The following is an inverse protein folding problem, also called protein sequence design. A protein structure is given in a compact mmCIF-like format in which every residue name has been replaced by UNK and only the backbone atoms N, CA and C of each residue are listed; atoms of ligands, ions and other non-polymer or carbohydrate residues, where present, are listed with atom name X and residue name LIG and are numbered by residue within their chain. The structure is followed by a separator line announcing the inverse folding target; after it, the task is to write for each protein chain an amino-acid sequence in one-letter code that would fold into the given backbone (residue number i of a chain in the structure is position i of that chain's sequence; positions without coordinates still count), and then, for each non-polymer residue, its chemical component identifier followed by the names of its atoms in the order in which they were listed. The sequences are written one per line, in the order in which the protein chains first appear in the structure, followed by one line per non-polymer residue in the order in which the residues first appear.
data_IF_765458680124
#
_entry.id   IF_765458680124
#
_cell.length_a   1.000
_cell.length_b   1.000
_cell.length_c   1.000
_cell.angle_alpha   90.00
_cell.angle_beta   90.00
_cell.angle_gamma   90.00
#
_symmetry.space_group_name_H-M   'P 1'
#
loop_
_entity.id
_entity.type
_entity.pdbx_description
1 polymer ?
#
# COMPACT_ATOMS: atom_id res chain seq x y z
N UNK A 1 13.33 -40.10 10.67
CA UNK A 1 12.72 -40.10 9.06
C UNK A 1 11.57 -39.75 9.09
N UNK A 2 10.55 -40.66 8.70
CA UNK A 2 8.98 -40.40 8.68
C UNK A 2 8.14 -39.03 9.40
N UNK A 3 8.50 -39.11 10.94
CA UNK A 3 8.14 -37.73 11.74
C UNK A 3 8.91 -36.92 11.53
N UNK A 4 10.15 -36.38 11.21
CA UNK A 4 10.74 -35.57 10.90
C UNK A 4 10.03 -34.74 9.37
N UNK A 5 10.03 -36.00 8.46
CA UNK A 5 9.60 -35.39 7.06
C UNK A 5 7.70 -34.90 7.68
N UNK A 6 7.19 -36.06 8.23
CA UNK A 6 5.87 -34.61 8.22
C UNK A 6 5.84 -33.63 8.88
N UNK A 7 6.80 -33.31 9.85
CA UNK A 7 7.25 -32.10 10.45
C UNK A 7 7.86 -30.89 9.80
N UNK A 8 8.70 -31.37 8.97
CA UNK A 8 9.11 -30.26 7.55
C UNK A 8 7.92 -29.65 6.87
N UNK A 9 6.81 -30.87 6.24
CA UNK A 9 5.79 -30.91 5.52
C UNK A 9 4.95 -29.75 6.09
N UNK A 10 3.96 -29.70 6.93
CA UNK A 10 3.84 -29.00 8.27
C UNK A 10 3.78 -27.96 8.34
N UNK A 11 4.91 -27.45 9.09
CA UNK A 11 5.74 -26.02 9.10
C UNK A 11 5.87 -25.93 7.45
N UNK A 12 6.14 -26.41 6.73
CA UNK A 12 6.24 -25.64 5.04
C UNK A 12 4.26 -25.20 4.84
N UNK A 13 3.44 -25.94 4.92
CA UNK A 13 2.15 -25.76 4.69
C UNK A 13 1.74 -24.38 5.40
N UNK A 14 1.91 -24.07 7.03
CA UNK A 14 1.62 -23.03 7.95
C UNK A 14 2.34 -21.92 7.17
N UNK A 15 3.79 -22.06 6.95
CA UNK A 15 4.68 -20.92 6.40
C UNK A 15 3.80 -20.27 5.18
N UNK A 16 3.52 -21.46 4.50
CA UNK A 16 2.87 -20.56 2.80
C UNK A 16 1.65 -19.85 3.01
N UNK A 17 1.22 -20.63 4.27
CA UNK A 17 -0.46 -19.86 4.23
C UNK A 17 -0.14 -18.80 4.71
N UNK A 18 0.64 -18.47 6.14
CA UNK A 18 1.08 -17.38 6.42
C UNK A 18 1.43 -15.97 5.26
N UNK A 19 2.61 -16.50 4.71
CA UNK A 19 2.78 -15.96 3.35
C UNK A 19 1.73 -15.13 2.62
N UNK A 20 0.31 -16.13 2.10
CA UNK A 20 -0.81 -15.53 1.77
C UNK A 20 -1.76 -14.47 2.55
N UNK A 21 -1.48 -15.18 3.37
CA UNK A 21 -2.24 -14.33 4.52
C UNK A 21 -1.65 -12.66 4.56
N UNK A 22 -0.27 -12.57 4.62
CA UNK A 22 0.69 -11.26 4.65
C UNK A 22 0.27 -10.71 3.24
N UNK A 23 0.76 -11.24 2.72
CA UNK A 23 0.32 -10.57 1.02
C UNK A 23 -1.26 -10.10 0.67
N UNK A 24 -2.51 -11.32 0.95
CA UNK A 24 -3.77 -10.40 1.35
C UNK A 24 -4.03 -9.10 1.50
N UNK A 25 -3.16 -9.62 3.36
CA UNK A 25 -3.67 -8.35 3.99
C UNK A 25 -3.01 -7.14 3.81
N UNK A 26 -1.79 -6.96 2.82
CA UNK A 26 -0.99 -5.98 2.46
C UNK A 26 -1.94 -5.80 1.47
N UNK A 27 -2.42 -6.15 0.20
CA UNK A 27 -3.47 -6.05 -0.61
C UNK A 27 -4.52 -5.30 -0.28
N UNK A 28 -5.27 -5.55 0.85
CA UNK A 28 -6.56 -4.64 1.57
C UNK A 28 -5.96 -3.74 1.99
N UNK A 29 -4.96 -3.49 2.71
CA UNK A 29 -4.39 -2.08 3.46
C UNK A 29 -4.05 -1.07 2.24
N UNK A 30 -3.14 -1.49 1.53
CA UNK A 30 -3.35 -0.81 -0.01
C UNK A 30 -4.32 -0.24 -0.64
N UNK A 31 -5.39 -1.09 -1.06
CA UNK A 31 -6.32 -0.40 -1.48
C UNK A 31 -7.45 0.16 -0.49
N UNK A 32 -7.38 -0.10 0.60
CA UNK A 32 -8.05 1.08 1.51
C UNK A 32 -7.41 2.17 1.67
N UNK A 33 -6.08 2.01 1.54
CA UNK A 33 -5.59 3.59 1.64
C UNK A 33 -5.79 4.19 0.51
N UNK A 34 -6.01 3.61 -0.84
CA UNK A 34 -5.73 4.23 -2.40
C UNK A 34 -7.66 4.92 -2.09
N UNK A 35 -8.40 4.05 -2.01
CA UNK A 35 -9.71 4.39 -1.66
C UNK A 35 -9.74 5.68 -0.76
N UNK A 36 -9.25 5.50 0.54
CA UNK A 36 -9.29 6.43 1.20
C UNK A 36 -8.70 7.92 0.66
N UNK A 37 -7.80 8.37 0.28
CA UNK A 37 -7.04 8.98 -0.87
C UNK A 37 -8.20 9.72 -2.02
N UNK A 38 -8.94 8.51 -2.74
CA UNK A 38 -9.60 9.03 -3.71
C UNK A 38 -10.77 9.81 -3.27
N UNK A 39 -11.81 9.15 -2.01
CA UNK A 39 -12.79 9.98 -1.40
C UNK A 39 -12.08 10.98 -0.72
N UNK A 40 -11.13 11.21 -0.30
CA UNK A 40 -10.84 12.45 0.76
C UNK A 40 -10.80 13.80 -0.77
N UNK A 41 -10.36 13.39 -2.04
CA UNK A 41 -10.01 14.14 -3.27
C UNK A 41 -10.98 14.61 -3.71
N UNK A 42 -12.20 13.69 -3.71
CA UNK A 42 -13.32 13.87 -4.38
C UNK A 42 -13.79 14.74 -3.31
N UNK A 43 -14.23 14.76 -2.04
CA UNK A 43 -14.48 15.80 -1.25
C UNK A 43 -14.12 16.93 -1.25
N UNK A 44 -12.98 17.03 -1.33
CA UNK A 44 -12.24 18.25 -1.69
C UNK A 44 -12.67 19.21 -3.00
N UNK A 45 -12.45 18.10 -3.71
CA UNK A 45 -13.29 18.85 -5.22
C UNK A 45 -14.76 19.36 -5.29
N UNK A 46 -15.56 18.63 -4.48
CA UNK A 46 -16.97 18.94 -4.35
C UNK A 46 -16.96 20.34 -3.13
N UNK A 47 -16.33 20.16 -2.49
CA UNK A 47 -16.13 21.86 -1.56
C UNK A 47 -15.46 22.73 -2.53
N UNK A 48 -14.64 22.71 -3.03
CA UNK A 48 -13.84 23.29 -4.20
C UNK A 48 -14.89 24.10 -5.30
N UNK A 49 -15.78 23.34 -5.54
CA UNK A 49 -16.82 23.76 -6.61
C UNK A 49 -17.79 24.64 -5.73
N UNK A 50 -18.25 24.18 -4.95
CA UNK A 50 -19.24 24.90 -4.31
C UNK A 50 -18.98 26.37 -3.96
N UNK A 51 -17.51 26.56 -3.51
CA UNK A 51 -16.75 28.04 -2.92
C UNK A 51 -16.69 28.42 -4.12
N UNK A 52 -16.31 27.70 -5.52
CA UNK A 52 -16.05 28.40 -6.55
C UNK A 52 -17.74 29.23 -6.86
N UNK A 53 -18.74 28.46 -6.93
CA UNK A 53 -20.20 28.82 -6.83
C UNK A 53 -20.45 29.80 -5.83
N UNK A 54 -19.78 29.83 -4.72
CA UNK A 54 -20.02 31.08 -3.53
C UNK A 54 -19.59 32.39 -3.82
N UNK A 55 -18.25 32.31 -4.80
CA UNK A 55 -17.49 33.20 -5.27
C UNK A 55 -17.52 34.37 -6.48
N UNK A 56 -18.13 33.36 -7.61
CA UNK A 56 -19.15 33.96 -8.42
C UNK A 56 -20.34 34.48 -7.99
N UNK A 57 -20.69 34.08 -7.12
CA UNK A 57 -22.60 34.84 -6.45
C UNK A 57 -21.89 35.74 -5.93
N UNK A 58 -21.14 36.06 -4.69
CA UNK A 58 -21.03 36.83 -3.61
C UNK A 58 -19.60 37.83 -3.82
N UNK A 59 -18.77 37.65 -5.03
CA UNK A 59 -17.73 38.64 -5.34
C UNK A 59 -18.29 40.24 -5.65
N UNK A 60 -17.27 40.89 -5.04
CA UNK A 60 -18.38 42.72 -5.26
C UNK A 60 -17.52 43.11 -6.40
N UNK A 61 -16.54 42.54 -7.22
CA UNK A 61 -15.94 42.83 -8.62
C UNK A 61 -15.36 42.12 -8.85
N UNK A 62 -14.54 42.30 -10.34
CA UNK A 62 -13.93 42.11 -10.65
C UNK A 62 -12.35 41.76 -9.74
N UNK A 63 -12.12 42.11 -9.15
CA UNK A 63 -10.97 42.17 -8.38
C UNK A 63 -11.12 41.12 -7.21
N UNK A 64 -11.70 40.83 -6.76
CA UNK A 64 -12.42 39.86 -5.53
C UNK A 64 -12.74 38.83 -6.25
N UNK A 65 -13.56 38.52 -7.36
CA UNK A 65 -13.37 37.52 -8.26
C UNK A 65 -12.10 36.62 -8.60
N UNK A 66 -11.05 37.88 -8.87
CA UNK A 66 -9.65 37.32 -9.50
C UNK A 66 -8.85 37.06 -8.58
N UNK A 67 -8.88 37.37 -7.20
CA UNK A 67 -8.39 36.74 -6.14
C UNK A 67 -8.60 35.43 -5.51
N UNK A 68 -10.20 35.56 -5.63
CA UNK A 68 -10.41 34.13 -4.87
C UNK A 68 -10.08 33.26 -5.90
N UNK A 69 -10.08 33.12 -7.64
CA UNK A 69 -10.07 32.01 -8.39
C UNK A 69 -8.49 31.75 -8.42
N UNK A 70 -7.94 32.97 -8.07
CA UNK A 70 -6.20 32.72 -7.60
C UNK A 70 -5.76 31.84 -6.42
N UNK A 71 -6.59 32.06 -5.46
CA UNK A 71 -6.45 31.37 -3.79
C UNK A 71 -6.92 30.11 -4.13
N UNK A 72 -8.09 30.00 -5.09
CA UNK A 72 -8.71 28.69 -5.34
C UNK A 72 -7.65 27.37 -5.97
N UNK A 73 -7.35 28.31 -7.09
CA UNK A 73 -6.39 27.50 -8.16
C UNK A 73 -5.23 26.79 -7.18
N UNK A 74 -4.63 27.90 -6.55
CA UNK A 74 -2.90 27.76 -5.44
C UNK A 74 -3.10 26.30 -4.21
N UNK A 75 -4.78 26.50 -4.26
CA UNK A 75 -5.15 25.54 -3.13
C UNK A 75 -5.29 23.90 -3.59
N UNK A 76 -6.29 23.98 -5.09
CA UNK A 76 -5.98 22.89 -5.81
C UNK A 76 -4.49 22.89 -6.47
N UNK A 77 -3.33 23.50 -6.58
CA UNK A 77 -2.09 22.81 -7.12
C UNK A 77 -1.01 21.96 -5.53
N UNK A 78 -1.77 23.05 -4.70
CA UNK A 78 -1.14 22.14 -3.18
C UNK A 78 -1.33 20.82 -2.43
N UNK A 79 -3.31 20.49 -2.98
CA UNK A 79 -3.74 19.36 -2.37
C UNK A 79 -3.34 18.65 -3.75
N UNK A 80 -3.13 18.59 -4.58
CA UNK A 80 -3.24 17.37 -6.03
C UNK A 80 -0.98 17.38 -5.62
N UNK A 81 -0.57 18.43 -4.87
CA UNK A 81 0.88 18.19 -5.18
C UNK A 81 1.29 17.26 -3.52
N UNK A 82 0.12 17.58 -2.52
CA UNK A 82 0.20 16.58 -1.34
C UNK A 82 -0.42 15.22 -1.51
N UNK A 83 -1.35 15.21 -2.32
CA UNK A 83 -1.79 13.66 -2.65
C UNK A 83 -0.69 12.81 -3.64
N UNK A 84 0.13 13.28 -4.64
CA UNK A 84 1.01 12.87 -5.48
C UNK A 84 2.22 12.26 -4.44
N UNK A 85 2.69 12.87 -3.72
CA UNK A 85 3.59 13.04 -2.90
C UNK A 85 3.09 11.77 -1.54
N UNK A 86 1.97 11.71 -1.34
CA UNK A 86 1.60 10.92 -0.38
C UNK A 86 1.32 9.51 -0.99
N UNK A 87 0.86 9.31 -2.03
CA UNK A 87 0.32 8.28 -3.09
C UNK A 87 1.82 7.52 -3.72
N UNK A 88 3.10 8.34 -3.82
CA UNK A 88 4.17 7.99 -4.08
C UNK A 88 4.96 7.41 -2.76
N UNK A 89 4.44 7.81 -1.44
CA UNK A 89 4.79 7.36 -0.22
C UNK A 89 4.22 5.98 0.12
N UNK A 90 3.05 5.70 -0.26
CA UNK A 90 2.28 4.71 -0.18
C UNK A 90 2.89 3.65 -0.72
N UNK A 91 2.88 4.03 -2.28
CA UNK A 91 3.44 2.77 -3.41
C UNK A 91 4.28 2.44 -3.02
N UNK A 92 5.34 3.80 -2.56
CA UNK A 92 7.03 2.78 -2.12
C UNK A 92 7.04 1.74 -1.02
N UNK A 93 6.41 1.83 0.13
CA UNK A 93 6.29 1.46 1.27
C UNK A 93 5.61 0.02 1.20
N UNK A 94 4.31 -0.08 0.04
CA UNK A 94 3.74 -1.32 -0.46
C UNK A 94 5.08 -1.88 -1.22
N UNK A 95 5.58 -1.36 -1.91
CA UNK A 95 6.33 -2.09 -3.01
C UNK A 95 7.70 -2.74 -1.86
N UNK A 96 7.96 -2.06 -0.82
CA UNK A 96 9.14 -2.25 -0.01
C UNK A 96 8.42 -3.95 0.23
N UNK A 97 7.56 -3.62 1.48
CA UNK A 97 6.46 -4.52 1.95
C UNK A 97 6.71 -6.17 1.24
N UNK A 98 6.22 -5.55 -0.53
CA UNK A 98 6.36 -7.22 -0.94
C UNK A 98 7.85 -7.77 -1.04
N UNK A 99 8.61 -6.70 -1.60
CA UNK A 99 10.03 -7.02 -1.76
C UNK A 99 10.42 -7.73 -0.15
N UNK A 100 10.20 -7.17 0.68
CA UNK A 100 10.64 -7.89 2.33
C UNK A 100 9.62 -9.65 2.05
N UNK A 101 8.70 -9.40 1.87
CA UNK A 101 7.94 -10.40 2.11
C UNK A 101 8.30 -11.87 1.16
N UNK A 102 9.04 -11.62 -0.10
CA UNK A 102 9.55 -12.23 -1.32
C UNK A 102 11.06 -12.64 -0.49
N UNK A 103 11.43 -11.67 0.02
CA UNK A 103 13.21 -12.26 0.71
C UNK A 103 12.58 -12.94 1.82
N UNK A 104 11.59 -13.19 2.72
CA UNK A 104 11.03 -14.04 3.64
C UNK A 104 11.34 -15.14 3.11
N UNK A 105 10.36 -15.46 1.87
CA UNK A 105 10.27 -16.78 1.31
C UNK A 105 10.97 -17.51 0.69
N UNK A 106 12.19 -16.92 0.28
CA UNK A 106 13.61 -16.77 -0.20
C UNK A 106 13.97 -17.88 1.14
N UNK A 107 14.85 -17.11 1.81
CA UNK A 107 14.73 -17.48 3.01
C UNK A 107 14.33 -18.71 3.65
N UNK A 108 12.86 -18.58 3.68
CA UNK A 108 12.33 -20.30 4.35
C UNK A 108 12.68 -21.15 3.32
N UNK A 109 12.88 -20.82 2.14
CA UNK A 109 13.13 -22.07 1.29
C UNK A 109 14.64 -22.55 1.37
N UNK A 110 15.17 -21.70 1.49
CA UNK A 110 16.69 -22.23 1.77
C UNK A 110 17.25 -22.88 3.27
N UNK A 111 16.49 -22.26 4.17
CA UNK A 111 15.94 -23.18 5.14
C UNK A 111 15.67 -24.56 5.32
N UNK A 112 14.56 -25.04 4.39
CA UNK A 112 13.44 -25.86 4.01
C UNK A 112 14.95 -27.09 3.06
N UNK A 113 15.27 -26.61 2.21
CA UNK A 113 16.34 -27.33 1.88
C UNK A 113 17.33 -27.57 2.58
N UNK A 114 18.00 -26.61 3.44
CA UNK A 114 18.75 -27.13 4.15
C UNK A 114 18.79 -28.05 5.21
N UNK A 115 17.49 -27.94 6.19
CA UNK A 115 16.67 -29.32 6.66
C UNK A 115 16.47 -30.37 5.84
N UNK A 116 16.32 -30.51 4.64
CA UNK A 116 16.17 -31.21 3.87
C UNK A 116 16.92 -32.31 3.44
N UNK A 117 18.21 -31.70 3.41
CA UNK A 117 19.48 -31.82 2.77
C UNK A 117 20.22 -32.61 4.30
N UNK A 118 19.92 -32.25 5.33
CA UNK A 118 20.42 -32.34 6.81
C UNK A 118 19.69 -33.91 7.20
N UNK A 119 18.57 -34.07 6.74
CA UNK A 119 17.91 -35.20 7.25
C UNK A 119 18.10 -37.10 5.94
N UNK A 120 18.17 -36.28 4.70
CA UNK A 120 19.20 -37.25 3.88
C UNK A 120 20.85 -37.45 4.05
N UNK A 121 21.20 -36.06 4.42
CA UNK A 121 22.84 -36.92 5.18
C UNK A 121 22.40 -37.75 6.44
N UNK A 122 21.94 -37.54 7.22
CA UNK A 122 21.64 -38.50 8.45
C UNK A 122 21.18 -39.91 7.77
N UNK A 123 20.00 -40.00 6.45
CA UNK A 123 19.70 -41.08 6.36
C UNK A 123 20.64 -42.01 5.46
N UNK A 124 21.53 -41.50 4.65
CA UNK A 124 22.71 -42.01 4.69
C UNK A 124 24.21 -42.75 5.06
N UNK A 125 23.99 -42.41 6.55
CA UNK A 125 25.20 -42.99 7.16
C UNK A 125 24.04 -43.93 8.06
#
# INVERSE_FOLDING_TARGET
MQKEVIEIIEKSNETVLEAVRKIAELNMRTFDKLFQQQSEMAAFYMDASARGMELMTKAKGYQDLMAGQNALARELGERNMAAVRTGMTDVYATSTEYSNLIQEGVKLAQEQVTQASGVAMKAAN
#
